data_IF_610858425101
#
_entry.id   IF_610858425101
#
_cell.length_a   1.000
_cell.length_b   1.000
_cell.length_c   1.000
_cell.angle_alpha   90.00
_cell.angle_beta   90.00
_cell.angle_gamma   90.00
#
_symmetry.space_group_name_H-M   'P 1'
#
loop_
_entity.id
_entity.type
_entity.pdbx_description
1 polymer ?
#
# COMPACT_ATOMS: atom_id res chain seq x y z
N UNK A 1 12.67 -8.43 1.36
CA UNK A 1 12.01 -8.09 1.78
C UNK A 1 11.26 -7.34 0.26
N UNK A 2 10.29 -8.62 -0.42
CA UNK A 2 9.89 -8.51 -1.27
C UNK A 2 9.23 -7.11 -2.33
N UNK A 3 8.59 -6.34 -1.46
CA UNK A 3 8.05 -5.36 -2.12
C UNK A 3 9.78 -4.13 -2.23
N UNK A 4 10.57 -4.57 -1.65
CA UNK A 4 11.81 -3.33 -1.65
C UNK A 4 12.29 -4.08 -2.97
N UNK A 5 12.54 -5.21 -3.32
CA UNK A 5 12.75 -6.10 -4.86
C UNK A 5 12.32 -5.61 -5.54
N UNK A 6 10.50 -5.55 -5.48
CA UNK A 6 9.99 -4.87 -6.78
C UNK A 6 10.43 -3.43 -7.05
N UNK A 7 10.36 -2.84 -6.20
CA UNK A 7 10.79 -1.39 -6.27
C UNK A 7 12.35 -1.36 -6.92
N UNK A 8 13.29 -1.81 -6.61
CA UNK A 8 14.77 -2.11 -6.95
C UNK A 8 14.76 -2.42 -8.74
N UNK A 9 13.18 -3.32 -9.10
CA UNK A 9 13.27 -3.98 -10.47
C UNK A 9 13.67 -2.77 -11.40
N UNK A 10 12.89 -1.81 -11.36
CA UNK A 10 12.93 -0.43 -11.62
C UNK A 10 14.10 -0.11 -11.65
N UNK A 11 15.07 0.05 -11.02
CA UNK A 11 16.02 1.08 -10.84
C UNK A 11 16.82 1.47 -12.29
N UNK A 12 16.94 -0.06 -13.30
CA UNK A 12 18.05 0.19 -14.82
C UNK A 12 16.72 0.83 -15.71
N UNK A 13 15.87 1.41 -15.38
CA UNK A 13 14.84 1.32 -16.22
C UNK A 13 13.82 0.49 -16.91
N UNK A 14 12.97 0.22 -17.63
CA UNK A 14 12.00 -0.49 -18.33
C UNK A 14 12.21 -0.20 -19.89
N UNK A 15 12.24 -0.65 -20.70
CA UNK A 15 12.36 -0.99 -21.94
C UNK A 15 11.43 -0.43 -23.12
N UNK A 16 10.29 -0.90 -22.30
CA UNK A 16 9.13 -0.70 -22.66
C UNK A 16 7.35 -0.59 -21.62
N UNK A 17 6.79 -0.23 -21.59
CA UNK A 17 5.32 -0.37 -20.99
C UNK A 17 5.08 -1.54 -20.34
N UNK A 18 5.06 -2.88 -21.00
CA UNK A 18 4.52 -3.96 -21.60
C UNK A 18 5.64 -4.67 -20.58
N UNK A 19 6.89 -4.08 -20.68
CA UNK A 19 7.92 -4.98 -19.61
C UNK A 19 7.78 -4.43 -17.81
N UNK A 20 7.32 -3.35 -17.87
CA UNK A 20 7.10 -2.93 -16.76
C UNK A 20 5.58 -3.27 -16.21
N UNK A 21 4.58 -3.91 -17.26
CA UNK A 21 3.09 -4.46 -16.83
C UNK A 21 4.48 -6.31 -16.35
N UNK A 22 4.52 -6.81 -17.03
CA UNK A 22 5.05 -7.71 -16.83
C UNK A 22 5.64 -8.03 -15.21
N UNK A 23 7.24 -6.69 -15.09
CA UNK A 23 7.12 -6.88 -13.62
C UNK A 23 6.18 -6.54 -12.65
N UNK A 24 4.91 -5.71 -12.66
CA UNK A 24 3.72 -5.45 -11.92
C UNK A 24 3.21 -7.03 -11.92
N UNK A 25 3.21 -7.58 -13.16
CA UNK A 25 2.22 -9.16 -12.82
C UNK A 25 2.89 -10.38 -11.83
N UNK A 26 4.64 -10.14 -12.42
CA UNK A 26 5.25 -10.94 -10.95
C UNK A 26 4.98 -10.83 -9.83
N UNK A 27 5.06 -9.57 -9.16
CA UNK A 27 4.97 -8.95 -8.24
C UNK A 27 3.78 -9.67 -7.54
N UNK A 28 2.61 -9.28 -8.40
CA UNK A 28 1.06 -9.76 -8.31
C UNK A 28 0.65 -11.17 -8.72
N UNK A 29 0.84 -11.71 -8.46
CA UNK A 29 0.77 -12.96 -9.43
C UNK A 29 -0.79 -13.34 -8.92
N UNK A 30 -1.36 -12.78 -8.10
CA UNK A 30 -2.74 -13.76 -8.26
C UNK A 30 -3.71 -12.28 -8.68
N UNK A 31 -3.30 -11.58 -9.33
CA UNK A 31 -4.23 -10.86 -10.18
C UNK A 31 -3.96 -11.20 -11.34
N UNK A 32 -4.90 -11.16 -12.44
CA UNK A 32 -5.28 -11.05 -14.16
C UNK A 32 -4.34 -10.13 -14.80
N UNK A 33 -3.46 -10.16 -15.25
CA UNK A 33 -3.02 -9.17 -16.21
C UNK A 33 -3.70 -8.54 -16.93
N UNK A 34 -3.92 -6.91 -16.60
CA UNK A 34 -4.87 -6.25 -17.66
C UNK A 34 -4.43 -6.08 -18.84
N UNK A 35 -5.43 -6.66 -19.53
CA UNK A 35 -5.56 -6.42 -21.66
C UNK A 35 -5.25 -4.89 -22.04
N UNK A 36 -5.70 -4.06 -21.04
CA UNK A 36 -5.06 -3.09 -21.24
C UNK A 36 -4.12 -2.28 -20.28
N UNK A 37 -3.50 -1.68 -20.52
CA UNK A 37 -1.95 -1.59 -19.70
C UNK A 37 -1.95 -0.04 -19.68
N UNK A 38 -2.69 0.81 -20.43
CA UNK A 38 -2.29 2.08 -21.13
C UNK A 38 -2.14 3.33 -19.42
N UNK A 39 -3.00 2.76 -18.42
CA UNK A 39 -3.36 3.04 -17.10
C UNK A 39 -1.60 3.30 -16.53
N UNK A 40 -0.74 2.30 -16.49
CA UNK A 40 0.54 2.32 -15.69
C UNK A 40 1.20 3.43 -16.57
N UNK A 41 1.69 3.91 -17.29
CA UNK A 41 1.46 5.42 -18.00
C UNK A 41 1.73 6.11 -16.98
N UNK A 42 0.56 6.48 -16.17
CA UNK A 42 0.69 7.37 -14.98
C UNK A 42 1.91 7.26 -13.98
N UNK A 43 2.30 5.84 -13.97
CA UNK A 43 2.86 5.34 -12.78
C UNK A 43 4.83 5.42 -13.42
N UNK A 44 5.20 5.63 -14.54
CA UNK A 44 6.31 5.67 -15.08
C UNK A 44 6.58 7.11 -15.63
N UNK A 45 7.89 7.25 -16.00
CA UNK A 45 8.43 8.28 -16.35
C UNK A 45 9.50 7.68 -17.73
N UNK A 46 9.15 8.69 -19.11
CA UNK A 46 10.08 7.98 -19.65
C UNK A 46 11.18 9.29 -19.79
N UNK A 47 12.47 8.70 -19.66
CA UNK A 47 13.69 9.28 -19.53
C UNK A 47 14.36 9.83 -20.99
N UNK A 48 15.26 10.79 -20.90
CA UNK A 48 16.31 11.01 -22.32
C UNK A 48 16.93 9.40 -22.94
N UNK A 49 17.27 9.04 -21.99
CA UNK A 49 17.65 7.31 -22.33
C UNK A 49 16.92 6.58 -23.27
N UNK A 50 15.65 7.04 -23.48
CA UNK A 50 14.48 6.28 -23.79
C UNK A 50 13.67 5.37 -22.98
N UNK A 51 14.38 4.99 -21.47
CA UNK A 51 13.59 4.22 -20.88
C UNK A 51 12.41 4.27 -20.14
N UNK A 52 11.89 3.96 -19.47
CA UNK A 52 10.57 4.34 -18.37
C UNK A 52 10.95 3.84 -16.80
N UNK A 53 10.63 4.74 -15.95
CA UNK A 53 11.43 4.32 -15.03
C UNK A 53 9.92 4.81 -13.92
N UNK A 54 9.84 4.23 -12.98
CA UNK A 54 8.79 3.91 -11.48
C UNK A 54 8.89 5.88 -11.60
N UNK A 55 7.45 6.31 -11.27
CA UNK A 55 7.41 7.76 -10.75
C UNK A 55 8.20 8.34 -9.65
N UNK A 56 7.88 7.38 -8.65
CA UNK A 56 8.23 7.91 -7.36
C UNK A 56 10.05 7.83 -7.18
N UNK A 57 10.63 8.69 -5.92
CA UNK A 57 11.72 8.82 -5.87
C UNK A 57 12.81 8.14 -5.11
N UNK A 58 13.77 7.41 -6.56
CA UNK A 58 14.81 6.67 -6.28
C UNK A 58 15.32 6.47 -4.48
N UNK A 59 15.06 7.76 -3.83
CA UNK A 59 16.10 7.66 -2.30
C UNK A 59 15.05 7.46 -1.67
N UNK A 60 13.85 6.74 -1.75
CA UNK A 60 12.74 6.22 -1.31
C UNK A 60 13.64 5.13 -0.30
N UNK A 61 14.57 4.19 -1.47
CA UNK A 61 15.23 2.79 -1.50
C UNK A 61 16.60 3.22 -0.90
N UNK A 62 17.48 4.39 -0.32
CA UNK A 62 18.25 4.70 -0.08
C UNK A 62 18.58 4.09 1.59
N UNK A 63 19.51 3.47 1.63
CA UNK A 63 19.54 2.30 3.15
C UNK A 63 19.43 3.79 3.95
N UNK A 64 18.65 4.04 4.83
CA UNK A 64 18.63 4.41 5.97
C UNK A 64 19.03 3.73 7.48
N UNK A 65 20.05 3.23 7.08
CA UNK A 65 20.76 2.03 8.63
C UNK A 65 21.53 2.92 9.29
N UNK A 66 21.21 4.18 9.71
CA UNK A 66 21.45 5.00 10.41
C UNK A 66 20.65 5.11 11.68
N UNK A 67 19.41 4.57 11.48
CA UNK A 67 17.82 5.14 12.40
C UNK A 67 16.92 4.29 13.20
N UNK A 68 18.03 3.12 13.72
CA UNK A 68 17.44 2.08 14.58
C UNK A 68 17.01 3.03 16.06
N UNK A 69 17.24 4.09 16.21
CA UNK A 69 16.80 5.09 17.51
C UNK A 69 15.35 6.06 17.01
N UNK A 70 16.26 6.76 15.66
CA UNK A 70 14.87 7.62 15.44
C UNK A 70 13.90 6.77 14.72
N UNK A 71 13.89 5.45 14.20
CA UNK A 71 13.11 4.63 14.06
C UNK A 71 11.69 4.09 15.44
N UNK A 72 12.25 4.13 16.44
CA UNK A 72 11.37 3.58 17.81
C UNK A 72 11.33 4.86 17.76
N UNK A 73 11.85 5.81 17.80
CA UNK A 73 11.15 7.11 18.64
C UNK A 73 9.91 7.51 17.73
N UNK A 74 10.43 7.55 16.78
CA UNK A 74 9.02 7.78 15.09
C UNK A 74 7.96 6.93 15.38
N UNK A 75 7.80 5.93 16.06
CA UNK A 75 6.84 4.89 16.32
C UNK A 75 5.84 5.41 17.73
N UNK A 76 6.88 5.62 18.64
CA UNK A 76 6.16 5.98 19.32
C UNK A 76 5.84 7.61 19.81
N UNK A 77 5.86 7.95 18.60
CA UNK A 77 5.24 9.16 18.11
C UNK A 77 4.56 9.41 17.43
N UNK A 78 4.19 8.01 16.88
CA UNK A 78 2.80 7.86 15.88
C UNK A 78 1.86 7.57 16.21
N UNK A 79 2.22 5.95 17.69
CA UNK A 79 1.44 5.58 18.71
C UNK A 79 0.77 6.60 19.73
N UNK A 80 1.37 7.76 19.65
CA UNK A 80 0.76 8.83 20.76
C UNK A 80 -0.06 10.10 19.75
N UNK A 81 -0.13 9.62 18.39
CA UNK A 81 -0.57 10.74 17.25
C UNK A 81 -1.97 9.61 17.38
N UNK A 82 -2.06 8.16 17.08
CA UNK A 82 -3.27 7.50 17.26
C UNK A 82 -3.99 7.41 18.35
N UNK A 83 -3.30 7.30 19.55
CA UNK A 83 -4.17 7.47 20.61
C UNK A 83 -4.85 8.77 20.91
N UNK A 84 -4.40 9.96 20.02
CA UNK A 84 -5.33 10.99 20.30
C UNK A 84 -6.53 11.21 19.21
N UNK A 85 -6.45 10.11 17.64
CA UNK A 85 -7.50 10.23 17.23
C UNK A 85 -8.85 10.44 17.62
N UNK A 86 -9.62 11.42 17.68
CA UNK A 86 -10.94 11.07 18.37
C UNK A 86 -12.45 11.35 17.14
N UNK A 87 -12.04 11.53 15.88
CA UNK A 87 -13.31 11.12 15.03
C UNK A 87 -13.41 9.54 14.69
N UNK A 88 -14.79 9.30 14.08
CA UNK A 88 -15.01 8.17 13.90
C UNK A 88 -13.86 7.49 12.68
N UNK A 89 -13.45 6.31 12.98
CA UNK A 89 -12.11 5.50 12.36
C UNK A 89 -12.25 4.39 12.03
N UNK A 90 -11.92 4.01 10.74
CA UNK A 90 -12.25 3.01 10.62
C UNK A 90 -10.82 2.06 9.91
N UNK A 91 -10.07 0.65 10.37
CA UNK A 91 -9.53 0.39 9.54
C UNK A 91 -9.77 -0.49 8.79
N UNK A 92 -9.30 -0.83 7.63
CA UNK A 92 -9.39 -1.82 6.19
C UNK A 92 -8.54 -2.68 6.07
N UNK A 93 -8.31 -3.41 6.23
CA UNK A 93 -7.13 -4.37 5.75
C UNK A 93 -7.67 -5.81 4.66
N UNK A 94 -6.57 -6.16 3.85
CA UNK A 94 -6.48 -7.13 2.69
C UNK A 94 -6.54 -8.76 3.82
N UNK A 95 -7.48 -9.56 3.83
CA UNK A 95 -6.82 -11.01 4.78
C UNK A 95 -5.96 -11.58 3.97
N UNK A 96 -5.95 -11.27 2.81
CA UNK A 96 -4.29 -12.01 2.55
C UNK A 96 -3.12 -10.85 2.50
N UNK A 97 -2.91 -9.73 2.96
CA UNK A 97 -2.41 -8.39 3.04
C UNK A 97 -0.92 -9.52 3.77
N UNK A 98 0.52 -9.16 3.27
CA UNK A 98 1.42 -9.60 3.82
C UNK A 98 2.43 -8.60 4.10
N UNK A 99 1.30 -7.20 4.82
CA UNK A 99 2.23 -6.27 5.15
C UNK A 99 2.14 -6.00 6.47
N UNK A 100 0.46 -6.09 6.68
CA UNK A 100 0.23 -5.55 8.36
C UNK A 100 -0.10 -7.15 8.83
N UNK A 101 0.60 -7.64 9.96
CA UNK A 101 0.29 -8.57 11.02
C UNK A 101 -0.70 -8.35 11.86
N UNK A 102 -1.26 -9.62 12.46
CA UNK A 102 -2.34 -9.64 13.30
C UNK A 102 -1.79 -8.68 14.96
N UNK A 103 -0.42 -8.97 15.19
CA UNK A 103 0.03 -8.08 16.24
C UNK A 103 0.06 -6.41 16.25
N UNK A 104 -0.08 -5.99 14.36
CA UNK A 104 0.06 -4.57 14.24
C UNK A 104 -1.34 -4.16 14.20
N UNK A 105 -2.30 -4.93 13.56
CA UNK A 105 -3.48 -4.87 13.83
C UNK A 105 -4.52 -4.16 15.11
N UNK A 106 -4.10 -5.46 15.97
CA UNK A 106 -4.15 -5.17 17.61
C UNK A 106 -3.82 -4.49 18.21
N UNK A 107 -2.69 -3.59 17.60
CA UNK A 107 -1.75 -2.48 18.55
C UNK A 107 -2.62 -1.64 18.08
N UNK A 108 -2.99 -0.88 16.70
CA UNK A 108 -3.83 -0.19 15.90
C UNK A 108 -5.11 -0.32 16.75
N UNK A 109 -5.73 -1.26 17.10
CA UNK A 109 -7.03 -1.29 17.85
C UNK A 109 -7.24 -0.73 19.31
N UNK A 110 -6.24 -0.98 19.92
CA UNK A 110 -5.61 -0.72 21.33
C UNK A 110 -5.38 0.74 21.43
N UNK A 111 -4.77 1.09 20.43
CA UNK A 111 -4.21 2.69 20.47
C UNK A 111 -5.17 3.51 19.80
N UNK A 112 -6.46 3.17 19.31
CA UNK A 112 -7.59 3.74 18.80
C UNK A 112 -9.02 2.74 19.51
N UNK A 113 -9.52 2.86 20.05
CA UNK A 113 -9.98 1.69 21.06
C UNK A 113 -11.89 1.77 20.14
N UNK A 114 -12.26 3.03 20.00
CA UNK A 114 -13.47 3.73 18.83
C UNK A 114 -13.15 2.97 17.79
N UNK A 115 -12.25 2.73 16.98
CA UNK A 115 -11.99 2.49 15.27
C UNK A 115 -13.04 1.21 15.27
N UNK A 116 -13.09 1.06 14.21
CA UNK A 116 -14.50 -0.08 13.72
C UNK A 116 -13.17 -0.74 12.69
N UNK A 117 -13.30 -2.34 12.50
CA UNK A 117 -12.07 -3.01 11.44
C UNK A 117 -13.02 -3.36 10.72
N UNK A 118 -12.87 -3.80 9.50
CA UNK A 118 -13.11 -4.22 8.03
C UNK A 118 -12.08 -5.20 7.51
N UNK A 119 -12.37 -6.55 7.21
CA UNK A 119 -11.43 -7.26 6.78
C UNK A 119 -11.73 -7.99 5.19
N UNK A 120 -11.19 -7.48 4.18
CA UNK A 120 -11.74 -7.64 2.99
C UNK A 120 -11.10 -9.09 2.51
N UNK A 121 -12.09 -9.77 2.41
CA UNK A 121 -11.81 -11.46 1.98
C UNK A 121 -11.26 -11.33 0.31
N UNK A 122 -9.87 -12.25 -0.14
CA UNK A 122 -9.70 -12.37 -1.24
C UNK A 122 -8.80 -10.85 -1.62
N UNK A 123 -8.30 -10.34 -0.94
CA UNK A 123 -7.70 -8.99 -0.99
C UNK A 123 -6.49 -8.99 -0.55
N UNK A 124 -5.86 -8.09 -0.79
CA UNK A 124 -4.24 -7.98 -0.50
C UNK A 124 -3.97 -6.96 0.59
N UNK A 125 -2.62 -6.31 0.41
CA UNK A 125 -2.65 -4.39 0.65
C UNK A 125 -2.97 -3.68 -0.11
N UNK A 126 -3.30 -4.45 -1.72
CA UNK A 126 -3.83 -3.32 -2.20
C UNK A 126 -5.58 -3.41 -2.77
N UNK A 127 -6.11 -3.71 -1.85
CA UNK A 127 -7.73 -3.63 -1.27
C UNK A 127 -8.01 -2.99 -2.44
N UNK A 128 -8.37 -1.74 -2.68
CA UNK A 128 -8.88 -0.82 -3.62
C UNK A 128 -8.95 -1.74 -5.59
N UNK A 129 -7.52 -2.60 -5.16
CA UNK A 129 -6.38 -2.16 -6.55
C UNK A 129 -7.68 -4.11 -6.86
N UNK A 130 -7.85 -4.89 -5.30
CA UNK A 130 -8.00 -6.03 -5.80
C UNK A 130 -9.49 -6.90 -5.55
N UNK A 131 -10.40 -5.81 -4.79
CA UNK A 131 -11.68 -5.78 -4.40
C UNK A 131 -12.77 -4.63 -4.38
N UNK A 132 -12.68 -3.90 -5.33
CA UNK A 132 -13.41 -2.46 -5.40
C UNK A 132 -14.70 -2.45 -4.77
N UNK A 133 -15.70 -3.06 -5.36
CA UNK A 133 -17.15 -3.52 -4.65
C UNK A 133 -16.99 -3.50 -3.17
N UNK A 134 -16.13 -4.32 -2.57
CA UNK A 134 -16.07 -5.19 -1.47
C UNK A 134 -16.26 -3.77 -0.51
N UNK A 135 -14.89 -3.22 -1.17
CA UNK A 135 -14.07 -2.05 -0.33
C UNK A 135 -14.79 -0.60 0.14
N UNK A 136 -15.76 -0.50 -1.37
CA UNK A 136 -16.80 0.84 -1.29
C UNK A 136 -17.99 0.46 -0.58
N UNK A 137 -18.69 -0.86 -0.64
CA UNK A 137 -19.26 -1.30 0.44
C UNK A 137 -18.86 -0.81 2.16
N UNK A 138 -17.78 -1.46 2.31
CA UNK A 138 -17.44 -1.40 3.62
C UNK A 138 -17.25 0.14 4.17
N UNK A 139 -16.60 1.09 3.25
CA UNK A 139 -16.69 2.47 3.20
C UNK A 139 -18.16 2.97 3.31
N UNK A 140 -19.01 2.59 2.86
CA UNK A 140 -20.25 3.30 2.69
C UNK A 140 -21.06 2.90 4.01
N UNK A 141 -21.31 1.46 4.70
CA UNK A 141 -21.58 1.07 5.87
C UNK A 141 -21.09 1.91 6.95
N UNK A 142 -19.92 1.93 6.69
CA UNK A 142 -18.74 2.88 7.50
C UNK A 142 -19.44 4.05 7.81
N UNK A 143 -19.93 5.17 7.16
CA UNK A 143 -19.91 6.71 6.37
C UNK A 143 -21.89 6.72 7.14
N UNK A 144 -22.49 5.73 6.64
CA UNK A 144 -23.84 5.68 6.77
C UNK A 144 -24.02 5.75 7.91
N UNK A 145 -23.61 5.23 9.30
CA UNK A 145 -23.55 5.12 10.86
C UNK A 145 -23.29 6.49 10.91
N UNK A 146 -22.36 7.35 10.49
CA UNK A 146 -21.13 8.36 10.96
C UNK A 146 -21.58 10.00 10.03
N UNK A 147 -22.71 10.06 9.37
CA UNK A 147 -23.09 11.27 8.49
C UNK A 147 -24.64 10.97 8.52
N UNK A 148 -24.96 12.09 9.39
CA UNK A 148 -26.38 12.21 9.07
C UNK A 148 -26.74 13.23 8.06
#
# INVERSE_FOLDING_TARGET
>A
DRIVEFMRSGAKGFASVEEAADAVSGYLPHRERPKDISGLKKNLRLKEDGRYYWHWDPLFLTDRTGMGEVREERFRQLENSAKRISVPTLLVQGALSDILTIKEKEEFLNAVPHSKFAEIQQATHMVVGDKNDIFAEAIVDFLSEHIE
#
